data_IF_577271151291
#
_entry.id   IF_577271151291
#
_cell.length_a   1.000
_cell.length_b   1.000
_cell.length_c   1.000
_cell.angle_alpha   90.00
_cell.angle_beta   90.00
_cell.angle_gamma   90.00
#
_symmetry.space_group_name_H-M   'P 1'
#
loop_
_entity.id
_entity.type
_entity.pdbx_description
1 polymer ?
#
# COMPACT_ATOMS: atom_id res chain seq x y z
N UNK A 1 -43.11 42.81 22.51
CA UNK A 1 -42.55 41.90 23.16
C UNK A 1 -42.33 41.50 21.00
N UNK A 2 -40.74 41.74 21.19
CA UNK A 2 -40.71 40.59 19.97
C UNK A 2 -39.77 39.52 20.53
N UNK A 3 -40.40 38.32 20.01
CA UNK A 3 -39.77 36.80 20.51
C UNK A 3 -38.94 36.48 19.69
N UNK A 4 -37.22 36.35 19.19
CA UNK A 4 -36.69 35.82 18.67
C UNK A 4 -36.38 34.60 18.37
N UNK A 5 -36.66 33.81 17.15
CA UNK A 5 -36.68 32.32 17.00
C UNK A 5 -35.59 32.00 16.49
N UNK A 6 -34.11 31.82 17.45
CA UNK A 6 -32.88 31.33 17.14
C UNK A 6 -33.82 29.61 15.98
N UNK A 7 -32.61 30.00 15.00
CA UNK A 7 -32.67 28.85 14.19
C UNK A 7 -31.24 28.05 14.35
N UNK A 8 -31.65 26.89 14.78
CA UNK A 8 -30.04 25.87 15.06
C UNK A 8 -29.71 25.34 14.00
N UNK A 9 -28.59 25.99 12.92
CA UNK A 9 -28.85 25.00 11.84
C UNK A 9 -27.59 23.71 12.00
N UNK A 10 -28.43 22.71 12.19
CA UNK A 10 -27.48 21.63 12.65
C UNK A 10 -26.30 21.10 11.58
N UNK A 11 -25.36 21.27 11.60
CA UNK A 11 -24.20 20.49 11.19
C UNK A 11 -24.09 19.03 11.14
N UNK A 12 -24.63 18.55 10.07
CA UNK A 12 -24.55 16.96 9.73
C UNK A 12 -23.48 16.83 9.46
N UNK A 13 -22.35 16.23 10.16
CA UNK A 13 -21.27 15.86 10.05
C UNK A 13 -21.39 14.22 9.17
N UNK A 14 -21.44 14.71 8.00
CA UNK A 14 -21.46 13.50 7.11
C UNK A 14 -19.69 12.48 7.43
N UNK A 15 -19.82 11.25 8.20
CA UNK A 15 -19.03 10.77 8.36
C UNK A 15 -18.44 9.57 6.53
N UNK A 16 -17.63 10.30 6.67
CA UNK A 16 -16.84 10.03 5.72
C UNK A 16 -16.38 8.66 5.59
N UNK A 17 -17.83 7.51 5.17
CA UNK A 17 -17.44 6.27 5.52
C UNK A 17 -16.22 6.14 4.03
N UNK A 18 -15.30 4.83 4.47
CA UNK A 18 -14.37 4.39 3.41
C UNK A 18 -14.90 4.60 1.63
N UNK A 19 -14.74 4.29 1.06
CA UNK A 19 -15.30 4.00 -0.47
C UNK A 19 -14.68 2.49 -0.26
N UNK A 20 -15.18 1.91 -1.21
CA UNK A 20 -15.44 0.15 -1.74
C UNK A 20 -15.21 0.09 -3.29
N UNK A 21 -14.21 -1.03 -3.52
CA UNK A 21 -14.06 -1.26 -5.04
C UNK A 21 -13.96 -3.01 -4.96
N UNK A 22 -14.49 -3.28 -6.03
CA UNK A 22 -14.66 -4.42 -6.12
C UNK A 22 -14.02 -4.98 -7.38
N UNK A 23 -12.55 -5.82 -7.05
CA UNK A 23 -11.59 -6.38 -8.08
C UNK A 23 -10.77 -7.43 -7.63
N UNK A 24 -10.39 -8.26 -8.27
CA UNK A 24 -10.29 -9.48 -8.37
C UNK A 24 -10.67 -11.00 -7.19
N UNK A 25 -12.07 -10.51 -7.16
CA UNK A 25 -12.56 -11.52 -6.04
C UNK A 25 -12.77 -10.84 -4.65
N UNK A 26 -12.43 -9.87 -4.42
CA UNK A 26 -12.39 -8.99 -3.48
C UNK A 26 -12.98 -7.76 -3.28
N UNK A 27 -13.50 -7.09 -2.01
CA UNK A 27 -13.70 -6.01 -1.55
C UNK A 27 -12.42 -5.26 -1.25
N UNK A 28 -12.08 -3.70 -1.58
CA UNK A 28 -11.16 -2.85 -1.53
C UNK A 28 -11.66 -1.53 -0.74
N UNK A 29 -11.06 -1.62 0.53
CA UNK A 29 -11.51 -0.33 0.93
C UNK A 29 -10.57 0.86 0.77
N UNK A 30 -10.74 1.71 0.23
CA UNK A 30 -9.96 3.16 -0.21
C UNK A 30 -9.84 4.44 0.71
N UNK A 31 -9.40 5.44 0.37
CA UNK A 31 -9.37 6.52 0.92
C UNK A 31 -10.37 7.28 0.34
N UNK A 32 -10.18 7.38 -0.78
CA UNK A 32 -10.89 8.50 -2.10
C UNK A 32 -11.17 6.88 -3.49
N UNK A 33 -12.24 6.83 -3.66
CA UNK A 33 -12.68 6.06 -5.21
C UNK A 33 -11.91 6.71 -6.04
N UNK A 34 -12.49 8.14 -6.55
CA UNK A 34 -12.13 8.39 -7.60
C UNK A 34 -10.65 8.38 -8.40
N UNK A 35 -9.56 8.13 -7.09
CA UNK A 35 -8.12 7.99 -7.14
C UNK A 35 -7.92 6.47 -8.02
N UNK A 36 -8.84 5.53 -8.16
CA UNK A 36 -9.02 3.99 -8.79
C UNK A 36 -9.77 4.33 -9.74
N UNK A 37 -8.99 3.29 -10.80
CA UNK A 37 -10.19 2.47 -11.86
C UNK A 37 -9.62 1.24 -12.18
N UNK A 38 -10.81 0.54 -11.81
CA UNK A 38 -10.88 -1.17 -12.33
C UNK A 38 -11.19 -0.80 -13.89
N UNK A 39 -9.92 -1.22 -14.95
CA UNK A 39 -9.73 -1.64 -15.83
C UNK A 39 -9.24 -2.46 -16.69
N UNK A 40 -8.60 -2.70 -18.21
CA UNK A 40 -8.52 -3.81 -18.77
C UNK A 40 -6.81 -3.21 -19.14
N UNK A 41 -6.13 -3.84 -18.70
CA UNK A 41 -4.45 -3.80 -18.93
C UNK A 41 -4.03 -5.17 -19.81
N UNK A 42 -3.62 -4.63 -21.23
CA UNK A 42 -2.84 -5.75 -22.13
C UNK A 42 -4.06 -7.01 -21.17
N UNK A 43 -5.71 -7.26 -22.01
CA UNK A 43 -6.40 -8.16 -21.57
C UNK A 43 -6.90 -8.32 -20.64
N UNK A 44 -6.06 -8.06 -19.67
CA UNK A 44 -6.12 -8.33 -17.90
C UNK A 44 -6.78 -7.43 -16.94
N UNK A 45 -8.25 -7.39 -16.25
CA UNK A 45 -8.12 -6.58 -15.66
C UNK A 45 -7.32 -6.00 -14.55
N UNK A 46 -6.90 -4.90 -13.89
CA UNK A 46 -6.01 -4.26 -13.72
C UNK A 46 -6.72 -3.03 -12.78
N UNK A 47 -6.32 -2.78 -10.92
CA UNK A 47 -6.79 -1.52 -10.96
C UNK A 47 -5.81 -0.69 -10.51
N UNK A 48 -6.14 0.72 -11.56
CA UNK A 48 -4.76 2.01 -11.33
C UNK A 48 -5.40 2.43 -10.59
N UNK A 49 -4.23 3.63 -10.65
CA UNK A 49 -3.98 4.52 -9.88
C UNK A 49 -4.27 5.96 -10.19
N UNK A 50 -4.82 6.49 -10.34
CA UNK A 50 -4.57 7.09 -11.10
C UNK A 50 -4.07 9.16 -10.56
N UNK A 51 -4.68 9.26 -9.35
CA UNK A 51 -4.46 10.85 -9.05
C UNK A 51 -3.37 11.33 -8.11
N UNK A 52 -1.85 11.30 -8.28
CA UNK A 52 -1.40 11.78 -7.41
C UNK A 52 -1.46 12.38 -6.19
N UNK A 53 -1.07 12.08 -5.19
CA UNK A 53 -1.26 13.03 -4.20
C UNK A 53 -0.48 13.45 -3.43
N UNK A 54 -0.37 14.82 -2.73
CA UNK A 54 0.77 15.21 -2.04
C UNK A 54 1.20 14.61 -1.29
N UNK A 55 2.45 14.46 -0.39
CA UNK A 55 3.05 13.88 1.04
C UNK A 55 2.14 14.95 2.12
N UNK A 56 2.13 14.05 2.93
CA UNK A 56 1.27 14.68 4.22
C UNK A 56 2.35 14.40 5.29
N UNK A 57 2.09 15.08 6.55
CA UNK A 57 2.55 15.21 7.68
C UNK A 57 1.62 14.12 8.84
N UNK A 58 2.06 13.63 9.53
CA UNK A 58 3.36 12.75 9.26
C UNK A 58 3.42 12.22 8.59
N UNK A 59 5.19 12.25 7.95
CA UNK A 59 5.29 11.54 6.54
C UNK A 59 5.47 9.82 6.67
N UNK A 60 3.93 9.70 5.50
CA UNK A 60 3.49 8.31 5.56
C UNK A 60 2.64 7.93 4.50
N UNK A 61 2.56 6.55 3.73
CA UNK A 61 1.57 6.61 2.29
C UNK A 61 -0.31 6.52 2.65
N UNK A 62 -0.25 7.61 1.92
CA UNK A 62 -1.84 7.48 1.66
C UNK A 62 -2.87 7.02 0.93
N UNK A 63 -2.24 6.74 0.26
CA UNK A 63 -3.01 6.03 -1.14
C UNK A 63 -2.85 4.62 -0.93
N UNK A 64 -4.41 3.91 -0.78
CA UNK A 64 -4.10 2.19 -0.32
C UNK A 64 -5.54 1.96 -0.61
N UNK A 65 -5.31 0.56 -1.05
CA UNK A 65 -6.46 -0.19 -1.40
C UNK A 65 -6.26 -1.42 -0.20
N UNK A 66 -7.00 -1.57 0.96
CA UNK A 66 -6.86 -2.37 1.75
C UNK A 66 -8.07 -3.44 1.48
N UNK A 67 -7.79 -5.14 1.94
CA UNK A 67 -8.77 -5.91 0.89
C UNK A 67 -9.73 -6.18 2.44
N UNK A 68 -11.10 -6.19 1.94
CA UNK A 68 -12.10 -6.24 3.68
C UNK A 68 -11.55 -7.77 3.38
N UNK A 69 -11.27 -8.56 4.40
CA UNK A 69 -10.80 -9.92 4.85
C UNK A 69 -10.67 -9.61 6.34
N UNK A 70 -10.93 -10.88 7.11
CA UNK A 70 -10.39 -10.99 8.36
C UNK A 70 -8.89 -10.45 8.53
N UNK A 71 -8.06 -10.32 9.88
CA UNK A 71 -7.33 -10.05 9.87
C UNK A 71 -6.34 -11.45 10.04
N UNK A 72 -5.04 -11.04 9.34
CA UNK A 72 -4.12 -12.28 8.95
C UNK A 72 -2.68 -12.01 9.86
N UNK A 73 -2.73 -13.33 10.29
CA UNK A 73 -1.45 -13.34 11.62
C UNK A 73 -0.04 -13.67 10.86
N UNK A 74 -0.61 -14.20 9.27
CA UNK A 74 0.48 -14.81 8.68
C UNK A 74 -0.09 -14.64 6.91
N UNK A 75 0.57 -14.09 6.44
CA UNK A 75 -0.14 -13.18 5.01
C UNK A 75 0.80 -13.59 3.71
N UNK A 76 0.19 -13.89 2.60
CA UNK A 76 1.18 -14.05 1.46
C UNK A 76 0.42 -13.33 0.31
N UNK A 77 1.10 -11.97 -0.43
CA UNK A 77 0.31 -11.40 -1.16
C UNK A 77 1.15 -11.87 -2.53
N UNK A 78 0.30 -11.71 -3.76
CA UNK A 78 0.90 -11.91 -4.59
C UNK A 78 0.64 -10.85 -5.73
N UNK A 79 1.22 -10.39 -6.90
CA UNK A 79 0.25 -9.00 -7.64
C UNK A 79 1.62 -9.14 -8.62
N UNK A 80 0.88 -8.49 -9.77
CA UNK A 80 1.72 -8.31 -10.62
C UNK A 80 1.41 -6.74 -10.46
N UNK A 81 2.59 -5.85 -10.82
CA UNK A 81 2.96 -4.40 -10.94
C UNK A 81 3.25 -3.82 -11.71
N UNK A 82 2.82 -2.68 -11.86
CA UNK A 82 3.52 -1.50 -13.11
C UNK A 82 3.54 -0.46 -12.41
N UNK A 83 4.56 0.40 -12.60
CA UNK A 83 4.76 1.54 -12.31
C UNK A 83 4.66 2.97 -13.87
N UNK A 84 3.66 3.75 -13.20
CA UNK A 84 3.45 4.85 -14.37
C UNK A 84 4.99 5.12 -14.73
N UNK A 85 5.27 6.12 -15.35
CA UNK A 85 6.26 7.09 -15.67
C UNK A 85 5.78 8.34 -14.90
N UNK A 86 6.99 9.00 -14.02
CA UNK A 86 6.97 9.91 -13.19
C UNK A 86 5.83 11.07 -13.64
N UNK A 87 5.68 11.23 -13.20
CA UNK A 87 4.31 12.97 -13.32
C UNK A 87 5.42 14.14 -13.28
N UNK A 88 6.65 13.73 -12.28
CA UNK A 88 7.75 14.70 -11.81
C UNK A 88 9.11 14.22 -12.56
N UNK A 89 9.76 15.73 -12.82
CA UNK A 89 10.90 15.41 -13.52
C UNK A 89 11.95 14.92 -12.46
N UNK A 90 12.75 14.03 -12.49
CA UNK A 90 13.92 13.54 -12.05
C UNK A 90 13.28 12.73 -10.67
N UNK A 91 12.04 12.00 -10.83
CA UNK A 91 10.87 11.34 -9.88
C UNK A 91 11.24 9.96 -10.28
N UNK A 92 11.04 9.14 -9.73
CA UNK A 92 10.94 7.36 -10.15
C UNK A 92 9.51 7.56 -9.47
N UNK A 93 8.76 6.38 -9.69
CA UNK A 93 7.21 6.56 -9.40
C UNK A 93 7.46 5.04 -8.55
N UNK A 94 7.19 4.53 -7.21
CA UNK A 94 7.10 4.16 -6.34
C UNK A 94 5.62 3.22 -5.81
N UNK A 95 5.70 1.77 -5.94
CA UNK A 95 4.62 1.19 -5.16
C UNK A 95 4.45 0.55 -3.93
N UNK A 96 3.88 -0.22 -3.16
CA UNK A 96 3.91 -0.55 -2.19
C UNK A 96 2.43 -1.85 -2.19
N UNK A 97 2.99 -2.48 -1.45
CA UNK A 97 2.56 -3.85 -0.50
C UNK A 97 2.28 -3.01 0.93
N UNK A 98 1.32 -3.04 1.31
CA UNK A 98 0.75 -2.92 2.46
C UNK A 98 1.06 -4.33 3.35
N UNK A 99 1.06 -4.72 5.09
CA UNK A 99 0.90 -5.68 5.25
C UNK A 99 1.25 -5.47 7.10
N UNK A 100 0.53 -6.44 7.54
CA UNK A 100 0.27 -5.96 9.55
C UNK A 100 -0.67 -4.51 9.38
N UNK A 101 -1.55 -4.42 8.73
CA UNK A 101 -2.25 -3.16 8.73
C UNK A 101 -3.68 -2.94 9.74
N UNK A 102 -3.75 -2.20 10.98
CA UNK A 102 -4.41 -1.90 12.05
C UNK A 102 -5.09 -0.68 11.47
N UNK A 103 -4.50 0.03 11.18
CA UNK A 103 -5.26 1.82 11.18
C UNK A 103 -3.85 2.42 10.44
N UNK A 104 -4.27 3.30 10.09
CA UNK A 104 -3.79 4.68 9.08
C UNK A 104 -2.11 5.44 9.41
N UNK A 105 -2.30 4.98 10.93
CA UNK A 105 -1.38 5.13 11.95
C UNK A 105 -0.26 4.19 12.32
N UNK A 106 -0.75 2.62 12.48
CA UNK A 106 -0.16 1.65 12.44
C UNK A 106 -0.23 0.25 11.68
N UNK A 107 0.74 0.17 10.62
CA UNK A 107 1.24 -0.91 9.27
C UNK A 107 2.61 -0.48 9.20
N UNK A 108 2.85 -1.88 8.68
CA UNK A 108 3.94 -1.76 7.28
C UNK A 108 4.04 -1.57 5.91
N UNK A 109 4.98 -1.80 5.26
CA UNK A 109 4.82 -1.86 3.89
C UNK A 109 6.03 -1.87 3.51
N UNK A 110 6.09 -2.79 2.41
CA UNK A 110 7.43 -2.88 1.10
C UNK A 110 6.88 -1.83 0.04
N UNK A 111 8.42 -1.21 0.34
CA UNK A 111 8.19 0.09 -0.86
C UNK A 111 8.99 -0.04 -2.01
N UNK A 112 8.44 -0.22 -3.26
CA UNK A 112 9.41 -1.04 -4.50
C UNK A 112 9.59 0.14 -5.54
N UNK A 113 10.97 0.35 -5.93
CA UNK A 113 10.97 1.28 -7.07
C UNK A 113 11.64 0.63 -8.28
N UNK A 114 12.08 1.63 -9.24
CA UNK A 114 13.29 0.88 -10.14
C UNK A 114 14.79 2.09 -9.90
N UNK A 115 14.61 2.64 -8.68
CA UNK A 115 15.91 3.48 -8.02
C UNK A 115 16.55 2.29 -7.22
N UNK A 116 17.63 2.55 -6.85
CA UNK A 116 18.26 1.54 -6.03
C UNK A 116 18.32 2.53 -4.81
N UNK A 117 18.27 1.42 -3.38
CA UNK A 117 18.41 2.42 -2.06
C UNK A 117 19.61 3.06 -2.07
N UNK A 118 20.72 2.89 -2.17
CA UNK A 118 21.79 3.85 -1.82
C UNK A 118 21.46 5.30 -2.88
N UNK A 119 20.65 5.19 -4.18
CA UNK A 119 20.41 6.64 -4.57
C UNK A 119 19.24 6.91 -3.90
N UNK A 120 18.12 6.25 -3.19
CA UNK A 120 17.03 6.68 -2.76
C UNK A 120 16.49 6.34 -1.55
N UNK A 121 17.23 6.52 -0.31
CA UNK A 121 17.25 5.56 0.84
C UNK A 121 15.39 5.44 1.27
N UNK A 122 14.63 6.26 0.44
CA UNK A 122 13.33 6.43 1.01
C UNK A 122 12.39 5.17 0.01
N UNK A 123 12.95 4.64 -0.78
CA UNK A 123 12.97 3.74 -1.85
C UNK A 123 13.21 2.33 -1.13
N UNK A 124 13.12 1.27 -1.88
CA UNK A 124 13.11 -0.08 -2.05
C UNK A 124 13.61 -0.29 -0.75
N UNK A 125 12.85 -0.56 0.21
CA UNK A 125 12.40 -1.05 1.73
C UNK A 125 11.58 -1.37 2.17
N UNK A 126 11.75 -2.02 3.14
CA UNK A 126 10.31 -2.09 4.34
C UNK A 126 10.41 -1.23 5.25
N UNK A 127 9.42 -0.41 5.31
CA UNK A 127 8.86 0.61 6.45
C UNK A 127 7.78 -0.06 7.54
N UNK A 128 7.56 0.83 8.70
CA UNK A 128 6.81 0.37 9.61
C UNK A 128 6.37 2.07 9.93
N UNK A 129 5.34 1.80 10.22
CA UNK A 129 4.58 3.14 10.44
C UNK A 129 3.75 3.15 11.47
N UNK A 130 3.93 3.79 12.91
CA UNK A 130 3.90 3.74 14.42
C UNK A 130 3.31 5.19 15.08
N UNK A 131 2.23 5.35 14.51
CA UNK A 131 1.99 6.93 15.22
C UNK A 131 2.30 7.63 14.26
N UNK A 132 3.65 8.15 13.77
CA UNK A 132 4.61 9.13 12.96
C UNK A 132 5.05 8.90 11.60
N UNK A 133 5.81 9.70 11.56
CA UNK A 133 6.63 9.40 10.16
C UNK A 133 6.90 7.32 10.13
N UNK A 134 7.31 7.50 8.86
CA UNK A 134 7.53 6.10 8.49
C UNK A 134 9.14 5.85 8.85
N UNK A 135 9.44 5.04 9.45
CA UNK A 135 10.79 4.38 9.57
C UNK A 135 11.13 2.96 9.27
N UNK A 136 12.20 3.26 8.29
CA UNK A 136 12.69 2.38 7.71
C UNK A 136 13.46 1.12 8.19
N UNK A 137 13.09 -0.18 8.56
CA UNK A 137 13.03 -1.00 9.51
C UNK A 137 14.15 -2.47 8.31
N UNK A 138 14.21 -2.53 7.27
CA UNK A 138 15.08 -3.07 6.26
C UNK A 138 16.17 -2.79 6.14
N UNK A 139 17.84 -3.19 5.59
CA UNK A 139 18.67 -2.41 4.93
C UNK A 139 18.86 -1.40 4.42
N UNK A 140 19.48 -0.11 4.30
CA UNK A 140 19.27 0.90 3.94
C UNK A 140 20.24 1.12 2.03
N UNK A 141 20.71 -0.14 1.90
CA UNK A 141 21.62 -0.24 0.72
C UNK A 141 20.92 -1.59 0.11
N UNK A 142 21.13 -1.72 -0.99
CA UNK A 142 20.72 -2.67 -1.98
C UNK A 142 20.11 -2.06 -3.47
N UNK A 143 19.97 -3.05 -4.26
CA UNK A 143 20.02 -2.61 -6.32
C UNK A 143 17.67 -2.35 -5.79
N UNK A 144 17.58 -1.87 -6.89
CA UNK A 144 16.26 -1.08 -7.23
C UNK A 144 15.51 -2.83 -7.22
N UNK A 145 14.23 -2.69 -6.53
CA UNK A 145 13.37 -3.83 -6.62
C UNK A 145 12.75 -4.37 -7.77
N UNK A 146 12.78 -3.28 -8.77
CA UNK A 146 11.90 -3.15 -9.61
C UNK A 146 13.17 -3.08 -10.72
N UNK A 147 13.26 -3.90 -12.16
CA UNK A 147 14.38 -3.97 -12.65
C UNK A 147 13.45 -2.60 -13.96
N UNK A 148 12.87 -2.35 -14.25
CA UNK A 148 12.49 -1.62 -15.55
C UNK A 148 10.89 -1.00 -14.96
N UNK A 149 10.60 -0.30 -16.28
CA UNK A 149 9.20 0.63 -15.73
C UNK A 149 7.92 -0.46 -15.93
N UNK A 150 8.15 -1.79 -16.71
CA UNK A 150 7.12 -2.52 -16.96
C UNK A 150 5.84 -2.97 -15.56
N UNK A 151 5.74 -4.12 -16.15
CA UNK A 151 4.76 -5.26 -15.49
C UNK A 151 6.24 -5.99 -14.68
N UNK A 152 6.01 -6.36 -13.46
CA UNK A 152 6.58 -7.34 -12.05
C UNK A 152 5.71 -8.12 -11.62
N UNK A 153 6.30 -9.39 -11.35
CA UNK A 153 5.61 -10.37 -10.30
C UNK A 153 6.20 -10.27 -8.99
N UNK A 154 5.05 -9.73 -8.00
CA UNK A 154 5.95 -9.13 -6.91
C UNK A 154 5.09 -10.52 -6.02
N UNK A 155 6.09 -11.05 -4.89
CA UNK A 155 5.44 -11.84 -3.75
C UNK A 155 5.81 -11.39 -2.13
N UNK A 156 4.72 -10.88 -1.71
CA UNK A 156 5.33 -10.36 0.09
C UNK A 156 5.04 -11.80 0.57
N UNK A 157 5.30 -12.27 1.72
CA UNK A 157 5.25 -13.54 2.73
C UNK A 157 5.65 -12.61 3.84
N UNK A 158 4.54 -12.55 4.99
CA UNK A 158 4.47 -12.05 6.58
C UNK A 158 4.53 -13.06 7.03
N UNK A 159 5.05 -13.29 8.19
CA UNK A 159 4.99 -14.06 8.94
C UNK A 159 4.57 -13.12 10.67
N UNK A 160 3.45 -13.32 11.17
CA UNK A 160 3.04 -12.32 12.62
C UNK A 160 3.85 -13.01 13.74
N UNK A 161 3.73 -13.96 13.53
CA UNK A 161 4.52 -14.68 14.65
C UNK A 161 5.99 -14.22 15.07
N UNK A 162 6.66 -14.17 13.80
CA UNK A 162 8.42 -14.07 13.61
C UNK A 162 8.56 -12.86 13.95
N UNK A 163 7.60 -12.25 13.22
CA UNK A 163 7.58 -10.92 12.34
C UNK A 163 8.82 -10.68 11.38
N UNK A 164 8.73 -11.97 10.62
CA UNK A 164 9.80 -11.97 9.35
C UNK A 164 8.90 -11.77 7.94
N UNK A 165 9.56 -10.69 7.08
CA UNK A 165 8.68 -10.29 5.91
C UNK A 165 9.74 -10.35 5.31
N UNK A 166 9.31 -10.90 3.78
CA UNK A 166 10.01 -11.31 2.89
C UNK A 166 8.96 -10.47 1.19
N UNK A 167 10.49 -10.24 0.53
CA UNK A 167 9.44 -9.73 -0.81
C UNK A 167 10.21 -10.43 -1.91
N UNK A 168 9.93 -10.89 -2.81
CA UNK A 168 10.16 -11.53 -3.97
C UNK A 168 9.88 -11.27 -5.27
N UNK A 169 10.16 -10.62 -6.22
CA UNK A 169 10.20 -9.58 -7.28
C UNK A 169 10.76 -10.70 -8.84
N UNK A 170 9.93 -10.87 -9.73
CA UNK A 170 10.09 -12.11 -10.83
C UNK A 170 10.96 -13.19 -11.02
N UNK A 171 10.32 -14.15 -9.78
CA UNK A 171 10.91 -15.26 -9.30
C UNK A 171 12.27 -15.57 -8.96
N UNK A 172 12.88 -14.46 -8.33
CA UNK A 172 14.37 -14.44 -8.41
C UNK A 172 14.38 -15.53 -7.55
N UNK A 173 15.63 -16.49 -6.96
CA UNK A 173 15.88 -17.35 -5.96
C UNK A 173 15.79 -16.90 -4.97
N UNK A 174 16.42 -15.54 -4.57
CA UNK A 174 16.16 -14.83 -3.12
C UNK A 174 15.48 -13.83 -2.58
N UNK A 175 15.17 -13.23 -2.02
CA UNK A 175 14.23 -12.20 -1.91
C UNK A 175 14.93 -10.65 -1.85
N UNK A 176 14.15 -9.71 -3.01
CA UNK A 176 14.93 -8.78 -3.29
C UNK A 176 14.63 -7.86 -1.55
N UNK A 177 13.77 -7.88 -0.92
CA UNK A 177 13.67 -7.20 0.28
C UNK A 177 13.85 -8.04 1.37
N UNK A 178 14.02 -7.47 2.58
CA UNK A 178 13.71 -8.80 3.83
C UNK A 178 13.94 -7.56 5.13
N UNK A 179 13.09 -7.92 6.17
CA UNK A 179 13.10 -7.27 7.57
C UNK A 179 12.46 -8.06 8.91
N UNK A 180 12.45 -7.55 9.62
CA UNK A 180 11.93 -8.61 10.73
C UNK A 180 11.30 -7.24 11.87
N UNK A 181 10.23 -7.53 11.86
CA UNK A 181 9.58 -6.78 13.04
C UNK A 181 8.64 -7.42 14.02
N UNK A 182 8.49 -7.72 14.94
CA UNK A 182 7.86 -8.63 15.92
C UNK A 182 6.79 -7.85 16.66
N UNK A 183 6.78 -6.68 16.55
CA UNK A 183 5.76 -5.49 17.10
C UNK A 183 4.47 -5.19 16.42
N UNK A 184 4.50 -5.88 14.92
CA UNK A 184 3.44 -5.52 14.10
C UNK A 184 2.10 -6.55 14.42
N UNK A 185 2.65 -7.82 14.42
CA UNK A 185 1.37 -9.29 14.89
C UNK A 185 0.66 -9.13 13.49
N UNK A 186 -0.79 -9.46 13.98
CA UNK A 186 -1.28 -9.42 12.93
C UNK A 186 -2.55 -8.06 12.29
N UNK A 187 -2.94 -7.98 11.14
CA UNK A 187 -3.57 -7.00 10.50
C UNK A 187 -4.19 -7.59 9.14
N UNK A 188 -4.44 -6.75 8.56
CA UNK A 188 -4.75 -6.45 6.94
C UNK A 188 -3.94 -6.13 6.21
N UNK A 189 -3.78 -6.75 4.44
CA UNK A 189 -3.32 -6.56 3.88
C UNK A 189 -3.53 -5.85 2.78
N UNK A 190 -2.80 -4.59 1.94
CA UNK A 190 -3.21 -4.36 0.54
C UNK A 190 -2.06 -3.72 -0.44
N UNK A 191 -2.44 -3.02 -1.09
CA UNK A 191 -2.01 -2.71 -2.07
C UNK A 191 -2.04 -0.89 -2.58
N UNK A 192 -0.70 -0.05 -3.06
CA UNK A 192 -0.88 1.16 -2.87
C UNK A 192 0.70 1.93 -3.54
N UNK A 193 0.23 3.29 -2.84
CA UNK A 193 1.43 3.81 -3.29
C UNK A 193 1.43 4.75 -2.21
N UNK A 194 2.74 5.72 -2.38
CA UNK A 194 3.19 6.40 -1.70
C UNK A 194 2.23 7.73 -1.73
N UNK A 195 2.55 8.21 -2.97
CA UNK A 195 1.73 9.18 -3.75
C UNK A 195 2.06 9.45 -5.44
N UNK A 196 2.68 8.17 -5.70
CA UNK A 196 2.78 7.31 -7.03
C UNK A 196 1.57 6.78 -7.66
N UNK A 197 1.59 7.02 -9.20
CA UNK A 197 0.80 6.53 -10.11
C UNK A 197 1.55 4.96 -10.87
N UNK A 198 0.03 4.08 -10.18
CA UNK A 198 0.66 2.47 -11.06
C UNK A 198 -0.69 1.49 -11.33
N UNK A 199 -0.42 0.47 -11.77
CA UNK A 199 -1.54 -0.04 -11.99
C UNK A 199 -1.24 -1.23 -11.17
N UNK A 200 -2.34 -2.31 -11.02
CA UNK A 200 -1.47 -3.75 -10.27
C UNK A 200 -3.02 -4.86 -10.85
N UNK A 201 -2.85 -5.82 -11.06
CA UNK A 201 -3.10 -6.84 -11.60
C UNK A 201 -2.96 -8.40 -11.18
N UNK A 202 -3.60 -9.37 -11.23
CA UNK A 202 -3.48 -10.73 -10.36
C UNK A 202 -3.25 -10.81 -9.07
N UNK A 203 -4.01 -9.78 -8.15
CA UNK A 203 -3.50 -9.70 -7.02
C UNK A 203 -4.54 -11.00 -6.41
N UNK A 204 -3.60 -11.42 -5.29
CA UNK A 204 -4.29 -12.88 -4.57
C UNK A 204 -3.11 -12.28 -3.28
N UNK A 205 -4.29 -13.03 -1.92
CA UNK A 205 -3.92 -12.85 -0.94
C UNK A 205 -4.69 -14.41 0.13
N UNK A 206 -3.53 -14.52 0.93
CA UNK A 206 -3.65 -15.94 1.02
C UNK A 206 -3.42 -15.98 2.44
N UNK A 207 -3.43 -16.27 3.61
CA UNK A 207 -2.83 -16.46 5.03
C UNK A 207 -3.84 -17.37 6.02
N UNK A 208 -3.33 -17.04 7.11
CA UNK A 208 -3.58 -17.71 8.24
C UNK A 208 -4.06 -16.43 8.95
N UNK A 209 -5.31 -16.67 9.58
CA UNK A 209 -6.29 -15.75 10.19
C UNK A 209 -5.75 -15.31 12.02
N UNK A 210 -5.67 -14.40 12.13
CA UNK A 210 -5.56 -14.39 13.30
C UNK A 210 -6.67 -14.57 14.20
N UNK A 211 -6.67 -15.28 15.20
CA UNK A 211 -7.99 -16.07 16.23
C UNK A 211 -8.46 -14.79 17.26
#
# INVERSE_FOLDING_TARGET
MRTLVALCLGLAATACGADMIEAFGLKWRVPIASDWKLETAEGIPALSLLVPRPSTEPRRPTQFALAETPDFLNVTLEAEMKQEPAALRNRHNSLMIAYAWKDANHFNYAHLSVDSAEEQKVHNGIFQVNGGDRVRISPEKGPASLTHEGWHTVKLVYDGVTGKVEVWVDGKTSPSLTAVDKRSGAGKAGIGSFFDLGQFRKVKITGQRAR
#
